data_IF_278118564489
#
_entry.id   IF_278118564489
#
_cell.length_a   1.000
_cell.length_b   1.000
_cell.length_c   1.000
_cell.angle_alpha   90.00
_cell.angle_beta   90.00
_cell.angle_gamma   90.00
#
_symmetry.space_group_name_H-M   'P 1'
#
loop_
_entity.id
_entity.type
_entity.pdbx_description
1 polymer ?
#
# COMPACT_ATOMS: atom_id res chain seq x y z
N UNK A 1 -19.90 -14.85 -15.33
CA UNK A 1 -19.21 -15.51 -14.14
C UNK A 1 -18.22 -15.86 -14.31
N UNK A 2 -17.31 -14.36 -14.28
CA UNK A 2 -15.81 -15.02 -14.57
C UNK A 2 -15.09 -16.27 -13.34
N UNK A 3 -14.04 -16.20 -14.19
CA UNK A 3 -13.51 -17.53 -13.18
C UNK A 3 -13.14 -17.35 -12.05
N UNK A 4 -13.08 -18.10 -10.78
CA UNK A 4 -12.87 -17.50 -9.00
C UNK A 4 -10.83 -17.47 -9.31
N UNK A 5 -10.27 -18.08 -10.27
CA UNK A 5 -8.79 -17.75 -10.13
C UNK A 5 -8.48 -16.33 -10.80
N UNK A 6 -9.25 -15.80 -11.48
CA UNK A 6 -9.45 -14.18 -12.05
C UNK A 6 -9.35 -13.65 -11.45
N UNK A 7 -10.67 -13.33 -10.06
CA UNK A 7 -10.82 -13.07 -9.04
C UNK A 7 -10.10 -12.78 -7.74
N UNK A 8 -9.24 -13.85 -7.93
CA UNK A 8 -8.03 -13.76 -7.47
C UNK A 8 -7.10 -13.28 -7.57
N UNK A 9 -6.90 -13.32 -8.60
CA UNK A 9 -5.06 -12.40 -9.19
C UNK A 9 -5.51 -11.03 -9.29
N UNK A 10 -7.03 -10.83 -9.39
CA UNK A 10 -7.41 -9.27 -9.67
C UNK A 10 -7.20 -8.75 -8.08
N UNK A 11 -8.18 -9.35 -7.23
CA UNK A 11 -7.64 -8.88 -6.08
C UNK A 11 -6.42 -9.02 -5.43
N UNK A 12 -5.63 -10.12 -5.45
CA UNK A 12 -4.58 -9.77 -5.28
C UNK A 12 -3.51 -8.76 -5.96
N UNK A 13 -3.43 -8.71 -7.32
CA UNK A 13 -3.04 -7.22 -7.81
C UNK A 13 -3.62 -5.91 -6.94
N UNK A 14 -4.99 -6.06 -6.93
CA UNK A 14 -5.69 -4.71 -6.40
C UNK A 14 -4.46 -4.83 -5.06
N UNK A 15 -4.58 -5.54 -4.24
CA UNK A 15 -4.08 -5.60 -2.71
C UNK A 15 -2.78 -4.96 -3.02
N UNK A 16 -2.01 -5.39 -3.76
CA UNK A 16 -0.99 -4.76 -3.92
C UNK A 16 -0.64 -3.55 -4.16
N UNK A 17 -1.29 -3.36 -5.63
CA UNK A 17 -1.37 -1.74 -5.51
C UNK A 17 -1.85 -0.61 -4.30
N UNK A 18 -2.95 -1.09 -4.05
CA UNK A 18 -3.40 -0.52 -2.51
C UNK A 18 -2.22 -0.30 -1.74
N UNK A 19 -1.74 -1.55 -1.27
CA UNK A 19 -0.42 -1.79 -0.23
C UNK A 19 0.31 -0.57 -0.34
N UNK A 20 0.85 -0.34 -2.14
CA UNK A 20 1.50 0.35 -2.05
C UNK A 20 1.94 1.13 -2.54
N UNK A 21 0.41 1.66 -2.77
CA UNK A 21 -0.11 3.32 -2.61
C UNK A 21 -0.16 4.07 -1.12
N UNK A 22 -0.96 2.92 -0.35
CA UNK A 22 -0.77 3.71 0.93
C UNK A 22 0.87 4.03 1.93
N UNK A 23 1.92 2.78 1.49
CA UNK A 23 2.97 2.81 2.32
C UNK A 23 3.66 3.70 1.75
N UNK A 24 4.05 3.63 0.51
CA UNK A 24 5.51 4.28 -0.13
C UNK A 24 4.72 5.18 -1.17
N UNK A 25 3.39 5.48 -1.66
CA UNK A 25 3.48 6.72 -2.66
C UNK A 25 3.72 8.18 -1.95
N UNK A 26 4.11 8.78 -2.92
CA UNK A 26 4.03 10.55 -2.29
C UNK A 26 2.61 11.17 -2.41
N UNK A 27 1.99 10.93 -3.27
CA UNK A 27 0.54 11.09 -3.59
C UNK A 27 -0.49 11.11 -2.09
N UNK A 28 -0.04 10.02 -1.67
CA UNK A 28 -0.59 9.43 -0.26
C UNK A 28 0.18 9.84 0.70
N UNK A 29 1.40 10.96 0.57
CA UNK A 29 1.82 11.65 1.68
C UNK A 29 1.28 12.22 2.95
N UNK A 30 0.30 13.16 2.10
CA UNK A 30 -0.93 13.34 3.48
C UNK A 30 -1.80 12.91 4.48
N UNK A 31 -1.81 11.26 3.86
CA UNK A 31 -2.54 10.44 4.55
C UNK A 31 -1.59 9.96 5.87
N UNK A 32 -0.06 10.08 5.35
CA UNK A 32 0.74 9.39 6.63
C UNK A 32 1.23 10.62 7.58
N UNK A 33 1.44 11.99 6.69
CA UNK A 33 1.60 12.83 7.59
C UNK A 33 1.23 13.11 9.03
N UNK A 34 -0.04 13.03 9.87
CA UNK A 34 -0.95 12.91 10.61
C UNK A 34 -0.15 11.52 11.84
N UNK A 35 0.02 10.84 10.77
CA UNK A 35 0.84 9.53 11.61
C UNK A 35 2.26 8.97 11.90
N UNK A 36 2.99 9.95 11.26
CA UNK A 36 4.12 9.30 11.26
C UNK A 36 5.19 10.85 11.05
N UNK A 37 5.97 11.04 11.62
CA UNK A 37 7.27 12.18 12.17
C UNK A 37 8.47 11.36 11.67
N UNK A 38 8.54 12.47 10.20
CA UNK A 38 9.94 11.73 10.05
C UNK A 38 10.90 12.69 10.53
N UNK A 39 11.87 11.59 11.75
CA UNK A 39 13.00 12.68 12.42
C UNK A 39 14.27 11.93 11.85
N UNK A 40 14.55 13.05 11.42
CA UNK A 40 16.19 13.14 11.00
C UNK A 40 17.09 13.61 11.72
N UNK A 41 17.67 11.91 12.76
CA UNK A 41 18.60 12.26 13.71
C UNK A 41 19.94 11.63 12.68
N UNK A 42 21.22 12.87 13.37
CA UNK A 42 22.31 12.32 13.08
C UNK A 42 23.09 11.38 14.17
N UNK A 43 22.83 10.61 13.46
CA UNK A 43 24.16 9.50 14.46
C UNK A 43 25.14 9.60 15.14
N UNK A 44 25.59 9.22 16.20
CA UNK A 44 26.89 9.32 16.87
C UNK A 44 28.21 9.26 15.59
N UNK A 45 28.06 8.54 15.07
CA UNK A 45 28.58 7.32 13.83
C UNK A 45 29.10 8.83 12.54
N UNK A 46 28.26 9.85 12.79
CA UNK A 46 27.65 10.97 11.52
C UNK A 46 26.79 10.46 9.90
N UNK A 47 26.48 9.74 10.39
CA UNK A 47 25.30 8.65 9.41
C UNK A 47 23.84 9.32 9.71
N UNK A 48 23.31 10.35 8.59
CA UNK A 48 21.90 10.43 8.96
C UNK A 48 21.32 9.04 8.58
N UNK A 49 20.22 8.78 9.77
CA UNK A 49 19.29 8.31 9.58
C UNK A 49 17.65 8.73 10.23
N UNK A 50 17.47 8.69 8.67
CA UNK A 50 16.15 8.47 8.86
C UNK A 50 14.93 7.55 9.59
N UNK A 51 14.62 8.08 11.11
CA UNK A 51 13.63 7.32 11.67
C UNK A 51 12.27 7.78 11.39
N UNK A 52 11.27 6.29 11.38
CA UNK A 52 9.73 6.99 11.44
C UNK A 52 9.26 6.86 12.98
N UNK A 53 9.57 8.30 13.62
CA UNK A 53 8.53 7.93 15.36
C UNK A 53 6.60 8.10 14.93
N UNK A 54 5.85 7.30 15.31
CA UNK A 54 4.57 7.29 15.29
C UNK A 54 3.72 8.30 16.23
N UNK A 55 3.57 9.05 15.86
CA UNK A 55 2.24 9.94 16.16
C UNK A 55 1.27 9.70 17.04
N UNK A 56 1.21 10.23 18.48
CA UNK A 56 -0.24 10.53 18.94
C UNK A 56 -0.19 9.00 19.77
N UNK A 57 -1.45 8.57 20.37
CA UNK A 57 -1.76 7.79 21.36
C UNK A 57 -3.31 7.16 20.82
N UNK A 58 -3.49 6.00 21.07
CA UNK A 58 -4.35 4.98 21.17
C UNK A 58 -4.92 4.64 19.28
N UNK A 59 -6.05 4.88 19.11
CA UNK A 59 -5.97 4.47 17.16
C UNK A 59 -5.31 5.11 16.54
N UNK A 60 -4.62 6.34 17.03
CA UNK A 60 -3.76 7.22 16.06
C UNK A 60 -2.71 6.53 16.19
N UNK A 61 -2.19 5.82 17.06
CA UNK A 61 -0.63 5.17 17.10
C UNK A 61 -0.92 3.76 16.64
N UNK A 62 -1.95 3.24 16.49
CA UNK A 62 -2.19 1.80 15.89
C UNK A 62 -2.59 1.84 14.55
N UNK A 63 -3.20 3.16 13.59
CA UNK A 63 -2.97 2.89 12.18
C UNK A 63 -1.15 3.76 12.21
N UNK A 64 -0.42 4.49 12.75
CA UNK A 64 0.26 4.14 12.28
C UNK A 64 1.28 3.47 12.53
N UNK A 65 1.07 2.38 13.20
CA UNK A 65 1.76 1.30 13.10
C UNK A 65 1.36 0.43 12.13
N UNK A 66 0.14 0.67 11.72
CA UNK A 66 -0.43 -0.24 10.60
C UNK A 66 0.24 0.36 9.38
N UNK A 67 0.45 1.42 8.87
CA UNK A 67 0.98 2.18 8.10
C UNK A 67 2.59 2.12 7.65
N UNK A 68 2.83 1.96 9.26
CA UNK A 68 4.67 1.47 9.16
C UNK A 68 4.95 0.17 8.78
N UNK A 69 4.16 -1.18 8.76
CA UNK A 69 4.36 -2.76 8.71
C UNK A 69 3.46 -2.41 7.24
N UNK A 70 4.31 -2.65 6.02
CA UNK A 70 3.87 -2.96 4.60
C UNK A 70 2.86 -4.74 4.91
N UNK A 71 3.08 -5.72 5.62
CA UNK A 71 2.79 -6.94 5.72
C UNK A 71 1.19 -6.63 6.12
N UNK A 72 1.15 -5.65 7.42
CA UNK A 72 -0.06 -5.34 8.33
C UNK A 72 -1.05 -4.86 7.14
N UNK A 73 -0.71 -3.52 6.62
CA UNK A 73 -1.12 -2.95 5.61
C UNK A 73 -1.15 -3.62 4.40
N UNK A 74 -0.78 -4.85 3.68
CA UNK A 74 -1.11 -5.95 2.71
C UNK A 74 -2.56 -6.28 3.23
N UNK A 75 -2.45 -7.38 4.60
CA UNK A 75 -3.66 -8.09 5.01
C UNK A 75 -4.95 -6.62 4.88
N UNK A 76 -4.95 -5.69 5.58
CA UNK A 76 -5.98 -4.95 5.97
C UNK A 76 -6.39 -4.11 4.21
N UNK A 77 -5.52 -4.21 3.84
CA UNK A 77 -5.54 -4.07 2.09
C UNK A 77 -6.29 -4.63 1.02
N UNK A 78 -6.01 -6.11 2.00
CA UNK A 78 -6.70 -7.23 1.06
C UNK A 78 -8.16 -7.56 1.07
N UNK A 79 -8.32 -7.29 2.82
CA UNK A 79 -9.43 -7.41 3.72
C UNK A 79 -10.69 -6.29 3.56
N UNK A 80 -9.88 -5.28 3.34
CA UNK A 80 -11.49 -4.56 2.51
C UNK A 80 -11.60 -4.41 1.05
N UNK A 81 -11.04 -4.50 0.17
CA UNK A 81 -10.88 -4.88 -1.16
C UNK A 81 -12.21 -6.41 -1.40
N UNK A 82 -12.05 -7.00 -1.00
CA UNK A 82 -12.71 -8.53 -0.64
C UNK A 82 -14.30 -8.36 0.26
N UNK A 83 -14.16 -7.39 1.03
CA UNK A 83 -14.91 -7.08 1.95
C UNK A 83 -16.04 -5.75 0.81
N UNK A 84 -15.13 -5.08 0.31
CA UNK A 84 -15.93 -4.01 -0.52
C UNK A 84 -16.78 -4.51 -1.88
N UNK A 85 -16.27 -5.41 -2.27
CA UNK A 85 -16.33 -6.30 -2.99
C UNK A 85 -17.75 -7.27 -3.14
N UNK A 86 -17.80 -7.78 -1.72
CA UNK A 86 -18.95 -8.58 -1.63
C UNK A 86 -20.13 -7.55 -1.11
N UNK A 87 -19.19 -6.97 -0.42
CA UNK A 87 -20.86 -5.70 0.55
C UNK A 87 -21.73 -5.39 -0.79
N UNK A 88 -20.94 -4.42 -1.33
CA UNK A 88 -21.03 -3.48 -2.48
C UNK A 88 -20.39 -3.84 -4.15
N UNK A 89 -21.33 -4.86 -4.38
CA UNK A 89 -19.82 -5.51 -5.47
C UNK A 89 -20.16 -4.38 -6.62
N UNK A 90 -21.07 -3.37 -7.29
CA UNK A 90 -21.37 -2.81 -8.37
C UNK A 90 -20.63 -1.28 -7.70
N UNK A 91 -19.54 -1.03 -6.58
CA UNK A 91 -18.54 -0.04 -6.74
C UNK A 91 -17.27 -0.62 -6.57
N UNK A 92 -17.14 -1.80 -5.74
CA UNK A 92 -15.82 -2.81 -5.38
C UNK A 92 -15.31 -3.66 -6.26
N UNK A 93 -16.26 -3.70 -7.06
CA UNK A 93 -16.01 -4.57 -8.43
C UNK A 93 -14.82 -3.47 -9.48
N UNK A 94 -15.50 -2.23 -9.90
CA UNK A 94 -14.62 -1.39 -10.68
C UNK A 94 -13.43 -1.09 -9.73
N UNK A 95 -13.72 -0.47 -8.37
CA UNK A 95 -12.14 -0.45 -7.67
C UNK A 95 -11.81 -0.86 -7.64
N UNK A 96 -11.39 -2.68 -7.51
CA UNK A 96 -10.81 -3.85 -7.71
C UNK A 96 -10.20 -3.77 -8.80
N UNK A 97 -10.82 -3.67 -10.23
CA UNK A 97 -10.43 -3.63 -11.53
C UNK A 97 -9.49 -2.90 -11.41
N UNK A 98 -9.72 -1.15 -11.10
CA UNK A 98 -9.28 -0.04 -11.72
C UNK A 98 -7.43 -0.69 -11.12
N UNK A 99 -7.54 -0.66 -9.91
CA UNK A 99 -6.04 -1.17 -8.87
C UNK A 99 -5.34 -2.46 -9.08
N UNK A 100 -6.18 -3.32 -9.99
CA UNK A 100 -5.19 -4.41 -10.54
C UNK A 100 -4.79 -4.19 -11.91
N UNK A 101 -5.25 -3.31 -12.65
CA UNK A 101 -4.90 -2.86 -13.60
C UNK A 101 -3.81 -2.13 -13.33
N UNK A 102 -3.64 -1.06 -12.46
CA UNK A 102 -2.72 -0.07 -12.36
C UNK A 102 -1.38 -1.01 -11.52
N UNK A 103 -1.55 -1.63 -10.34
CA UNK A 103 -0.84 -3.03 -10.03
C UNK A 103 -0.15 -3.53 -11.10
N UNK A 104 -0.85 -4.30 -12.24
CA UNK A 104 0.17 -5.04 -13.10
C UNK A 104 1.42 -3.75 -14.11
N UNK A 105 0.29 -3.03 -14.31
CA UNK A 105 1.15 -1.38 -15.41
C UNK A 105 2.38 -1.49 -14.35
N UNK A 106 2.32 -1.42 -13.14
CA UNK A 106 3.43 -1.14 -11.90
C UNK A 106 4.62 -2.07 -12.10
N UNK A 107 4.07 -3.75 -12.15
CA UNK A 107 5.27 -4.39 -12.36
C UNK A 107 5.61 -4.65 -13.90
N UNK A 108 4.69 -4.73 -14.95
CA UNK A 108 5.38 -4.23 -15.67
C UNK A 108 6.16 -3.31 -16.43
N UNK A 109 5.95 -2.01 -15.86
CA UNK A 109 7.24 -1.05 -15.68
C UNK A 109 8.12 -1.39 -14.81
N UNK A 110 8.08 -1.41 -13.72
CA UNK A 110 9.42 -2.31 -13.27
C UNK A 110 10.64 -3.13 -13.65
N UNK A 111 9.50 -4.54 -14.33
CA UNK A 111 10.51 -5.11 -15.38
C UNK A 111 11.37 -4.65 -16.03
N UNK A 112 10.37 -3.28 -16.98
CA UNK A 112 11.30 -2.92 -18.19
C UNK A 112 12.16 -2.05 -18.18
N UNK A 113 12.17 -1.19 -17.25
CA UNK A 113 12.80 -0.49 -16.11
C UNK A 113 14.54 -1.32 -16.04
N UNK A 114 14.08 -2.63 -15.21
CA UNK A 114 14.88 -3.30 -14.70
C UNK A 114 15.66 -3.97 -16.35
N UNK A 115 15.54 -4.43 -17.00
CA UNK A 115 15.53 -4.86 -18.46
C UNK A 115 16.55 -3.81 -19.24
N UNK A 116 15.76 -2.43 -19.22
CA UNK A 116 16.66 -1.64 -19.77
C UNK A 116 18.25 -0.90 -19.37
N UNK A 117 18.08 -1.48 -17.46
CA UNK A 117 19.23 -0.87 -16.96
C UNK A 117 20.40 -2.18 -16.74
N UNK A 118 20.12 -3.16 -17.91
CA UNK A 118 21.49 -4.53 -17.90
C UNK A 118 21.81 -4.35 -18.99
#
# INVERSE_FOLDING_TARGET
MVSYWLDFVLLALASFRLTRLLVYDKITAFLRKPFHKEITEMAPDGTIEEYIEIKGTGIRKWIGELLSCHWCTGVWSAAILYGSWMLFPQIGSPIVMILAIAGLASILETVLLRIMDE
#
